data_IF_485347505720
#
_entry.id   IF_485347505720
#
_cell.length_a   1.000
_cell.length_b   1.000
_cell.length_c   1.000
_cell.angle_alpha   90.00
_cell.angle_beta   90.00
_cell.angle_gamma   90.00
#
_symmetry.space_group_name_H-M   'P 1'
#
loop_
_entity.id
_entity.type
_entity.pdbx_description
1 polymer ?
#
# COMPACT_ATOMS: atom_id res chain seq x y z
N UNK A 1 -17.47 3.64 3.13
CA UNK A 1 -16.04 2.73 2.52
C UNK A 1 -15.29 3.48 3.17
N UNK A 2 -13.90 3.16 4.19
CA UNK A 2 -12.81 3.35 4.91
C UNK A 2 -11.76 3.29 4.09
N UNK A 3 -10.55 3.96 4.15
CA UNK A 3 -9.29 4.43 3.96
C UNK A 3 -8.26 4.21 4.97
N UNK A 4 -7.82 3.57 5.40
CA UNK A 4 -6.45 3.42 6.27
C UNK A 4 -5.04 4.14 5.76
N UNK A 5 -4.92 4.88 6.35
CA UNK A 5 -3.31 5.14 5.36
C UNK A 5 -2.22 4.60 6.59
N UNK A 6 -1.47 4.32 6.60
CA UNK A 6 -0.61 3.79 7.38
C UNK A 6 0.80 3.88 7.28
N UNK A 7 1.45 4.69 8.58
CA UNK A 7 2.91 5.12 8.43
C UNK A 7 3.73 4.68 9.53
N UNK A 8 4.78 4.89 9.79
CA UNK A 8 5.40 5.17 10.56
C UNK A 8 5.41 5.54 12.00
N UNK A 9 4.37 6.04 11.95
CA UNK A 9 4.19 7.24 13.18
C UNK A 9 2.69 7.57 13.22
N UNK A 10 1.86 6.92 12.71
CA UNK A 10 0.45 7.20 12.87
C UNK A 10 -0.11 5.79 12.18
N UNK A 11 -2.10 6.00 12.27
CA UNK A 11 -2.81 5.36 11.39
C UNK A 11 -3.84 6.45 11.39
N UNK A 12 -3.77 7.22 9.98
CA UNK A 12 -5.31 8.11 9.59
C UNK A 12 -6.11 6.53 9.09
N UNK A 13 -7.33 7.34 9.12
CA UNK A 13 -8.59 6.91 9.36
C UNK A 13 -9.58 7.77 8.13
N UNK A 14 -10.08 7.63 6.96
CA UNK A 14 -11.04 8.70 6.14
C UNK A 14 -11.76 7.69 5.70
N UNK A 15 -13.18 8.39 6.05
CA UNK A 15 -14.54 7.36 5.67
C UNK A 15 -15.48 8.74 4.47
N UNK A 16 -15.43 8.16 3.75
CA UNK A 16 -15.90 8.95 2.40
C UNK A 16 -16.73 7.95 1.96
N UNK A 17 -17.81 8.38 1.16
CA UNK A 17 -18.83 7.81 0.26
C UNK A 17 -19.25 8.63 -0.92
N UNK A 18 -19.97 7.52 -2.19
CA UNK A 18 -20.58 7.96 -3.25
C UNK A 18 -21.46 8.65 -3.31
N UNK A 19 -22.14 10.05 -3.47
CA UNK A 19 -23.36 10.39 -3.65
C UNK A 19 -23.09 10.69 -5.25
N UNK A 20 -23.98 10.28 -6.10
CA UNK A 20 -24.20 9.98 -7.62
C UNK A 20 -22.78 10.63 -8.50
N UNK A 21 -21.79 9.57 -8.08
CA UNK A 21 -20.45 9.61 -8.56
C UNK A 21 -19.58 10.73 -8.54
N UNK A 22 -20.34 10.97 -7.13
CA UNK A 22 -19.18 12.24 -6.57
C UNK A 22 -18.31 11.80 -5.04
N UNK A 23 -17.24 11.70 -4.98
CA UNK A 23 -16.50 11.01 -3.73
C UNK A 23 -17.20 12.19 -2.78
N UNK A 24 -17.71 12.16 -1.28
CA UNK A 24 -17.78 12.78 -0.42
C UNK A 24 -17.17 12.78 0.64
N UNK A 25 -16.30 13.46 1.58
CA UNK A 25 -15.62 13.01 2.55
C UNK A 25 -16.36 13.23 3.65
N UNK A 26 -16.40 12.44 4.54
CA UNK A 26 -17.37 11.97 5.32
C UNK A 26 -16.24 13.12 7.02
N UNK A 27 -15.79 12.16 7.25
CA UNK A 27 -14.71 12.18 8.62
C UNK A 27 -13.31 12.01 8.26
N UNK A 28 -12.36 12.64 8.74
CA UNK A 28 -10.98 11.99 8.97
C UNK A 28 -10.69 12.33 10.66
N UNK A 29 -9.86 10.64 10.84
CA UNK A 29 -9.46 10.89 11.88
C UNK A 29 -7.81 10.38 12.03
N UNK A 30 -6.86 11.04 12.68
CA UNK A 30 -5.40 10.41 12.89
C UNK A 30 -5.36 9.62 14.16
N UNK A 31 -4.61 9.11 14.46
CA UNK A 31 -4.05 8.39 15.73
C UNK A 31 -2.74 8.07 15.85
N UNK A 32 -1.48 8.79 16.07
CA UNK A 32 -0.28 8.57 16.80
C UNK A 32 -0.22 7.38 17.33
N UNK A 33 1.38 6.65 16.67
CA UNK A 33 1.70 5.42 17.96
C UNK A 33 1.79 6.00 19.47
N UNK A 34 1.63 5.61 20.10
CA UNK A 34 2.27 5.53 21.17
C UNK A 34 4.16 5.81 21.40
N UNK A 35 4.51 5.10 20.92
CA UNK A 35 5.79 4.64 20.50
C UNK A 35 6.67 6.03 19.81
N UNK A 36 7.55 6.63 20.47
CA UNK A 36 8.60 7.09 19.66
C UNK A 36 9.57 6.89 18.51
N UNK A 37 9.90 5.17 18.33
CA UNK A 37 10.73 4.27 17.92
C UNK A 37 10.05 3.26 17.42
N UNK A 38 9.13 3.72 17.03
CA UNK A 38 9.19 2.66 15.78
C UNK A 38 10.06 1.66 14.90
N UNK A 39 10.71 0.93 15.72
CA UNK A 39 11.53 0.59 14.03
C UNK A 39 10.96 0.74 12.74
N UNK A 40 11.94 1.12 12.03
CA UNK A 40 11.31 0.85 10.44
C UNK A 40 11.47 -0.37 9.39
N UNK A 41 11.23 -1.61 10.61
CA UNK A 41 10.99 -2.90 10.37
C UNK A 41 9.66 -3.22 10.47
N UNK A 42 8.84 -3.25 9.18
CA UNK A 42 7.81 -3.59 9.33
C UNK A 42 7.11 -5.22 9.90
N UNK A 43 7.89 -5.67 10.51
CA UNK A 43 7.81 -7.19 10.92
C UNK A 43 7.89 -7.35 12.51
N UNK A 44 7.99 -5.65 12.82
CA UNK A 44 8.83 -5.96 13.97
C UNK A 44 7.53 -5.86 15.41
N UNK A 45 7.50 -6.63 16.52
CA UNK A 45 6.61 -7.12 16.78
C UNK A 45 5.53 -5.69 17.67
N UNK A 46 6.14 -4.90 17.15
CA UNK A 46 6.24 -3.56 18.40
C UNK A 46 5.12 -2.63 17.25
N UNK A 47 5.58 -2.68 16.45
CA UNK A 47 4.70 -2.11 14.72
C UNK A 47 3.42 -2.89 15.28
N UNK A 48 3.23 -4.33 14.86
CA UNK A 48 2.27 -4.85 15.03
C UNK A 48 0.92 -4.55 16.58
N UNK A 49 1.83 -4.57 17.70
CA UNK A 49 1.34 -4.14 18.95
C UNK A 49 0.46 -2.65 18.71
N UNK A 50 1.24 -1.80 17.82
CA UNK A 50 0.70 -0.77 17.70
C UNK A 50 -0.20 -0.50 17.02
N UNK A 51 -0.44 -1.07 15.89
CA UNK A 51 -1.20 -1.20 14.71
C UNK A 51 -2.39 -1.51 15.71
N UNK A 52 -2.48 -2.38 16.13
CA UNK A 52 -3.58 -3.07 16.67
C UNK A 52 -4.34 -2.34 17.58
N UNK A 53 -3.92 -1.41 19.05
CA UNK A 53 -3.75 -0.80 19.57
C UNK A 53 -4.52 0.73 19.18
N UNK A 54 -3.98 1.19 17.98
CA UNK A 54 -4.27 2.07 17.37
C UNK A 54 -5.80 2.48 16.70
N UNK A 55 -5.77 0.96 15.96
CA UNK A 55 -7.18 0.40 15.33
C UNK A 55 -8.40 0.03 16.22
N UNK A 56 -7.78 -0.04 17.22
CA UNK A 56 -9.12 -0.05 18.28
C UNK A 56 -9.49 1.10 18.79
N UNK A 57 -8.70 2.12 19.00
CA UNK A 57 -8.69 3.45 18.97
C UNK A 57 -9.58 4.15 18.46
N UNK A 58 -9.37 4.29 16.77
CA UNK A 58 -10.04 4.32 15.87
C UNK A 58 -11.59 3.71 15.51
N UNK A 59 -11.93 2.52 16.12
CA UNK A 59 -13.02 1.95 16.54
C UNK A 59 -14.07 2.77 17.52
N UNK A 60 -13.42 3.99 18.19
CA UNK A 60 -14.29 4.78 18.99
C UNK A 60 -15.28 5.45 18.16
N UNK A 61 -14.14 6.38 17.07
CA UNK A 61 -14.97 7.60 16.33
C UNK A 61 -15.42 7.25 15.07
N UNK A 62 -15.17 5.71 14.37
CA UNK A 62 -15.58 5.24 13.32
C UNK A 62 -16.18 4.10 13.33
N UNK A 63 -17.31 3.53 13.01
CA UNK A 63 -17.79 2.45 12.93
C UNK A 63 -17.30 1.67 11.60
N UNK A 64 -16.63 0.54 11.98
CA UNK A 64 -16.39 -0.54 10.59
C UNK A 64 -17.04 -1.27 10.13
N UNK A 65 -18.16 -1.38 11.06
CA UNK A 65 -19.24 -2.44 11.09
C UNK A 65 -19.61 -2.65 9.54
N UNK A 66 -19.29 -3.30 8.77
CA UNK A 66 -19.94 -3.78 7.15
C UNK A 66 -19.07 -2.99 6.26
N UNK A 67 -18.45 -2.10 6.72
CA UNK A 67 -17.80 -1.15 5.95
C UNK A 67 -16.13 -1.99 4.93
N UNK A 68 -16.59 -1.70 3.92
CA UNK A 68 -15.28 -1.64 2.84
C UNK A 68 -14.19 -1.23 3.56
N UNK A 69 -13.17 -1.31 3.73
CA UNK A 69 -11.70 -1.17 3.63
C UNK A 69 -10.59 -1.22 2.74
N UNK A 70 -10.10 -0.09 2.45
CA UNK A 70 -8.80 -0.02 1.88
C UNK A 70 -7.89 0.15 2.63
N UNK A 71 -6.54 -0.33 2.21
CA UNK A 71 -5.37 -0.04 2.94
C UNK A 71 -4.41 0.70 2.48
N UNK A 72 -3.74 1.38 2.53
CA UNK A 72 -2.09 2.21 2.15
C UNK A 72 -1.04 2.36 3.15
N UNK A 73 -0.14 1.22 2.60
CA UNK A 73 1.02 0.87 3.37
C UNK A 73 2.16 1.75 2.72
N UNK A 74 3.10 2.17 3.50
CA UNK A 74 4.08 2.99 3.10
C UNK A 74 5.07 2.89 2.30
N UNK A 75 5.42 3.27 1.35
CA UNK A 75 6.85 2.42 0.26
C UNK A 75 7.91 1.99 1.14
N UNK A 76 8.04 2.86 2.44
CA UNK A 76 9.46 2.29 3.12
C UNK A 76 9.24 1.17 3.94
N UNK A 77 7.94 0.61 3.99
CA UNK A 77 7.86 -1.09 4.92
C UNK A 77 8.20 -1.90 3.81
N UNK A 78 7.90 -1.31 2.62
CA UNK A 78 7.84 -2.21 1.71
C UNK A 78 9.00 -2.26 0.32
N UNK A 79 9.26 -3.47 0.03
CA UNK A 79 10.71 -3.71 -1.22
C UNK A 79 9.71 -3.33 -2.72
N UNK A 80 9.87 -2.49 -3.63
CA UNK A 80 9.07 -1.89 -4.83
C UNK A 80 10.47 -2.37 -6.20
N UNK A 81 9.92 -2.73 -7.31
CA UNK A 81 10.68 -2.76 -8.38
C UNK A 81 10.11 -2.90 -10.06
N UNK A 82 10.57 -2.58 -10.62
CA UNK A 82 9.83 -2.45 -12.04
C UNK A 82 10.30 -3.25 -12.75
N UNK A 83 9.64 -4.41 -13.20
CA UNK A 83 10.53 -5.17 -14.35
C UNK A 83 9.87 -4.96 -15.65
N UNK A 84 10.76 -4.57 -16.97
CA UNK A 84 10.63 -4.79 -18.59
C UNK A 84 10.97 -5.80 -18.94
N UNK A 85 9.61 -6.49 -18.89
CA UNK A 85 10.39 -8.32 -19.53
C UNK A 85 10.15 -8.03 -21.01
N UNK A 86 10.69 -8.38 -22.33
CA UNK A 86 10.62 -8.26 -23.70
C UNK A 86 9.08 -8.48 -23.89
N UNK A 87 9.23 -7.37 -24.76
CA UNK A 87 7.84 -7.46 -25.92
C UNK A 87 6.99 -9.23 -26.26
N UNK A 88 7.68 -10.04 -26.86
CA UNK A 88 7.83 -11.53 -27.41
C UNK A 88 7.17 -12.06 -26.09
N UNK A 89 7.73 -12.03 -24.41
CA UNK A 89 7.54 -12.49 -23.27
C UNK A 89 5.81 -12.63 -23.50
N UNK A 90 5.50 -14.18 -22.78
CA UNK A 90 4.35 -14.13 -22.30
C UNK A 90 3.77 -13.57 -21.08
N UNK A 91 2.64 -13.69 -21.08
CA UNK A 91 2.11 -12.98 -19.55
C UNK A 91 2.49 -13.46 -18.30
N UNK A 92 2.41 -15.19 -18.42
CA UNK A 92 2.66 -15.94 -17.37
C UNK A 92 4.25 -15.66 -17.31
N UNK A 93 5.57 -15.47 -18.08
CA UNK A 93 7.07 -15.86 -18.20
C UNK A 93 6.77 -14.12 -17.53
N UNK A 94 6.29 -13.38 -17.90
CA UNK A 94 6.64 -11.94 -17.77
C UNK A 94 6.33 -11.71 -15.60
N UNK A 95 5.78 -12.57 -15.47
CA UNK A 95 5.00 -13.08 -13.92
C UNK A 95 6.22 -13.55 -13.17
N UNK A 96 6.76 -14.40 -13.73
CA UNK A 96 7.68 -15.26 -13.24
C UNK A 96 9.30 -14.62 -13.31
N UNK A 97 9.19 -14.08 -14.47
CA UNK A 97 10.42 -13.21 -14.61
C UNK A 97 10.43 -12.36 -13.32
N UNK A 98 9.49 -11.20 -12.98
CA UNK A 98 9.18 -10.85 -12.02
C UNK A 98 8.93 -10.78 -10.41
N UNK A 99 8.38 -12.00 -10.37
CA UNK A 99 8.79 -12.74 -8.96
C UNK A 99 10.15 -13.05 -8.66
N UNK A 100 10.93 -14.06 -9.44
CA UNK A 100 12.50 -13.89 -9.94
C UNK A 100 13.18 -12.63 -9.40
N UNK A 101 12.97 -11.58 -10.25
CA UNK A 101 13.85 -10.25 -10.34
C UNK A 101 13.80 -9.86 -8.20
N UNK A 102 12.31 -10.07 -8.08
CA UNK A 102 12.26 -9.13 -6.66
C UNK A 102 12.80 -10.28 -5.91
N UNK A 103 12.76 -11.34 -5.96
CA UNK A 103 13.51 -12.22 -4.90
C UNK A 103 14.97 -12.22 -4.99
N UNK A 104 15.76 -12.07 -6.02
CA UNK A 104 17.14 -11.52 -5.89
C UNK A 104 17.65 -10.21 -5.70
N UNK A 105 16.79 -9.12 -6.02
CA UNK A 105 17.07 -7.99 -5.21
C UNK A 105 16.97 -7.99 -3.69
N UNK A 106 16.12 -8.21 -3.25
CA UNK A 106 15.50 -8.42 -1.43
C UNK A 106 15.84 -9.80 -0.69
N UNK A 107 16.85 -10.32 -0.71
CA UNK A 107 17.63 -11.98 -0.05
C UNK A 107 17.31 -11.78 1.10
N UNK A 108 17.45 -10.44 1.38
CA UNK A 108 17.82 -10.22 2.89
C UNK A 108 16.88 -10.77 3.92
N UNK A 109 15.79 -10.82 3.58
CA UNK A 109 14.63 -10.96 4.91
C UNK A 109 13.71 -11.23 4.72
N UNK A 110 13.55 -12.63 5.11
CA UNK A 110 12.29 -13.03 5.97
C UNK A 110 11.37 -13.81 4.83
N UNK A 111 11.15 -15.18 5.28
CA UNK A 111 10.77 -16.43 4.40
C UNK A 111 8.89 -16.50 4.03
N UNK A 112 8.50 -15.15 4.98
CA UNK A 112 7.33 -14.38 5.30
C UNK A 112 6.81 -13.62 4.50
N UNK A 113 7.57 -13.14 3.24
CA UNK A 113 7.13 -12.02 3.05
C UNK A 113 5.87 -11.93 1.82
N UNK A 114 4.87 -11.00 1.93
CA UNK A 114 3.57 -11.36 0.62
C UNK A 114 4.37 -10.70 -0.60
N UNK A 115 3.66 -11.03 -1.89
CA UNK A 115 4.27 -10.35 -3.20
C UNK A 115 3.03 -10.07 -3.85
N UNK A 116 2.73 -8.37 -4.03
CA UNK A 116 1.87 -8.18 -4.84
C UNK A 116 2.45 -7.52 -6.09
N UNK A 117 1.94 -8.00 -7.32
CA UNK A 117 1.96 -7.49 -8.34
C UNK A 117 1.24 -6.21 -9.39
N UNK A 118 1.41 -5.55 -9.99
CA UNK A 118 0.63 -4.59 -10.59
C UNK A 118 1.21 -4.96 -12.36
N UNK A 119 0.33 -4.63 -13.41
CA UNK A 119 0.98 -4.10 -14.39
C UNK A 119 0.44 -3.36 -15.26
N UNK A 120 1.55 -2.27 -16.43
CA UNK A 120 1.74 -1.22 -17.35
C UNK A 120 0.47 -1.42 -17.71
N UNK A 121 0.10 0.00 -17.81
CA UNK A 121 -1.19 0.69 -18.38
C UNK A 121 -1.17 0.85 -20.02
N UNK A 122 -0.22 0.27 -20.39
CA UNK A 122 0.37 0.69 -21.84
C UNK A 122 0.78 -0.70 -22.55
N UNK A 123 -0.53 -0.95 -23.48
CA UNK A 123 -0.36 -2.68 -24.09
C UNK A 123 0.80 -2.64 -24.97
N UNK A 124 1.89 -2.00 -25.49
CA UNK A 124 3.06 -1.55 -25.98
C UNK A 124 4.05 -1.89 -25.19
N UNK A 125 3.99 -1.44 -24.19
CA UNK A 125 5.68 -1.49 -23.23
C UNK A 125 4.72 -2.81 -21.54
N UNK A 126 5.18 -3.67 -21.56
CA UNK A 126 4.41 -4.62 -20.74
C UNK A 126 5.48 -4.40 -19.29
N UNK A 127 5.27 -3.37 -18.41
CA UNK A 127 6.12 -3.21 -17.56
C UNK A 127 5.69 -4.36 -16.34
N UNK A 128 5.82 -4.33 -15.46
CA UNK A 128 5.78 -5.03 -14.38
C UNK A 128 6.03 -4.51 -12.79
N UNK A 129 5.09 -3.98 -12.11
CA UNK A 129 5.27 -2.85 -11.08
C UNK A 129 5.37 -3.93 -9.96
N UNK A 130 6.90 -4.84 -9.51
CA UNK A 130 6.55 -5.56 -8.27
C UNK A 130 6.47 -5.04 -6.56
N UNK A 131 5.96 -5.51 -5.91
CA UNK A 131 5.92 -5.10 -4.66
C UNK A 131 5.92 -6.84 -3.82
N UNK A 132 6.85 -5.95 -2.49
CA UNK A 132 6.69 -7.25 -1.57
C UNK A 132 7.00 -6.38 -0.22
N UNK A 133 5.90 -7.03 0.49
CA UNK A 133 5.92 -6.81 2.04
C UNK A 133 5.76 -7.78 3.02
N UNK A 134 6.20 -7.29 4.04
CA UNK A 134 5.78 -8.50 5.52
C UNK A 134 4.37 -9.13 5.33
N UNK A 135 4.25 -10.35 4.86
CA UNK A 135 3.06 -11.02 5.57
C UNK A 135 2.57 -10.76 6.89
N UNK A 136 3.55 -10.72 7.95
CA UNK A 136 3.15 -10.44 9.37
C UNK A 136 2.18 -8.80 9.27
N UNK A 137 3.01 -8.11 8.83
CA UNK A 137 2.01 -6.27 8.45
C UNK A 137 0.62 -7.06 7.64
N UNK A 138 0.71 -7.51 6.81
CA UNK A 138 -0.63 -7.79 6.10
C UNK A 138 -1.61 -8.52 6.59
N UNK A 139 -1.14 -10.06 7.24
CA UNK A 139 -1.94 -10.18 8.24
C UNK A 139 -2.62 -9.44 9.30
N UNK A 140 -1.80 -9.30 9.66
CA UNK A 140 -2.15 -8.19 11.40
C UNK A 140 -3.27 -7.16 10.69
N UNK A 141 -2.65 -6.50 9.64
CA UNK A 141 -4.03 -5.40 9.01
C UNK A 141 -5.38 -5.73 9.13
N UNK A 142 -4.95 -6.87 8.28
CA UNK A 142 -6.54 -7.45 7.53
C UNK A 142 -6.87 -8.07 9.09
N UNK A 143 -6.53 -8.74 9.79
CA UNK A 143 -7.59 -9.48 10.64
C UNK A 143 -7.76 -8.17 11.97
N UNK A 144 -7.39 -7.32 11.97
CA UNK A 144 -7.24 -6.12 12.82
C UNK A 144 -9.07 -5.91 12.45
N UNK A 145 -8.79 -5.37 11.30
CA UNK A 145 -10.06 -4.58 10.29
C UNK A 145 -11.36 -5.97 10.76
N UNK A 146 -10.61 -7.10 10.51
CA UNK A 146 -11.95 -8.13 10.30
C UNK A 146 -12.67 -8.05 11.91
N UNK A 147 -11.77 -8.17 13.05
CA UNK A 147 -12.10 -8.15 14.23
C UNK A 147 -12.83 -6.35 14.59
N UNK A 148 -12.72 -5.47 13.70
CA UNK A 148 -13.52 -4.30 13.78
C UNK A 148 -14.83 -3.88 13.35
N UNK A 149 -15.02 -5.64 12.16
CA UNK A 149 -16.53 -5.73 11.55
C UNK A 149 -16.14 -5.19 10.39
N UNK A 150 -14.61 -4.51 10.05
CA UNK A 150 -14.60 -4.44 8.72
C UNK A 150 -14.36 -5.48 7.47
N UNK A 151 -14.63 -4.55 6.28
CA UNK A 151 -14.13 -5.98 5.31
C UNK A 151 -13.07 -5.43 4.54
N UNK A 152 -12.01 -6.08 4.28
CA UNK A 152 -10.78 -5.09 3.72
C UNK A 152 -10.85 -6.22 2.20
N UNK A 153 -10.94 -4.87 1.27
CA UNK A 153 -10.55 -5.30 -0.05
C UNK A 153 -9.71 -4.84 -0.53
N UNK A 154 -9.00 -4.17 -0.65
CA UNK A 154 -7.84 -3.78 -0.97
C UNK A 154 -6.57 -3.36 0.45
N UNK A 155 -5.25 -3.87 -0.33
CA UNK A 155 -4.30 -3.40 0.27
C UNK A 155 -2.96 -2.91 -0.82
N UNK A 156 -2.55 -1.99 -0.28
CA UNK A 156 -1.48 -1.74 -1.56
C UNK A 156 -0.49 -0.51 -1.09
N UNK A 157 0.41 -0.50 -1.51
CA UNK A 157 1.87 0.93 -1.50
C UNK A 157 0.86 2.39 -1.56
N UNK A 158 1.64 3.68 -1.27
CA UNK A 158 1.74 5.06 -2.13
C UNK A 158 1.98 4.44 -3.42
N UNK A 159 2.94 3.88 -3.99
CA UNK A 159 3.39 3.86 -5.60
C UNK A 159 2.27 3.23 -5.72
N UNK A 160 1.64 2.23 -5.30
CA UNK A 160 0.63 1.17 -6.10
C UNK A 160 -0.62 1.90 -6.21
N UNK A 161 -0.76 2.64 -5.32
CA UNK A 161 -2.37 3.54 -5.47
C UNK A 161 -2.10 4.50 -7.03
N UNK A 162 -0.74 4.95 -7.00
CA UNK A 162 -0.94 5.90 -8.21
C UNK A 162 -0.70 5.04 -10.00
N UNK A 163 0.47 4.07 -9.79
CA UNK A 163 0.42 2.94 -10.70
C UNK A 163 -1.14 2.55 -11.13
N UNK A 164 -2.37 2.60 -10.49
CA UNK A 164 -3.77 2.51 -10.88
C UNK A 164 -4.66 3.62 -11.62
N UNK A 165 -3.91 4.93 -11.33
CA UNK A 165 -4.58 6.10 -12.25
C UNK A 165 -4.40 5.90 -13.77
N UNK A 166 -3.58 5.40 -13.95
CA UNK A 166 -3.43 5.00 -15.52
C UNK A 166 -3.36 6.76 -16.39
N UNK A 167 -2.77 7.81 -16.05
CA UNK A 167 -2.48 9.35 -16.40
C UNK A 167 -2.19 9.18 -17.82
N UNK A 168 -3.40 9.57 -18.62
CA UNK A 168 -2.93 9.70 -20.18
C UNK A 168 -2.11 11.13 -20.70
N UNK A 169 -2.12 11.45 -19.22
CA UNK A 169 -0.44 13.22 -19.20
C UNK A 169 0.13 12.35 -18.08
N UNK A 170 1.48 12.73 -18.36
CA UNK A 170 2.63 12.64 -16.93
C UNK A 170 1.83 12.84 -15.95
N UNK A 171 1.86 12.87 -14.87
CA UNK A 171 1.83 13.18 -13.13
C UNK A 171 2.94 13.26 -12.63
N UNK A 172 3.45 14.33 -12.12
CA UNK A 172 4.34 14.45 -11.10
C UNK A 172 3.66 14.62 -10.01
N UNK A 173 3.88 13.95 -8.63
CA UNK A 173 3.65 13.91 -7.18
C UNK A 173 4.89 14.16 -6.32
N UNK A 174 4.76 15.26 -5.65
CA UNK A 174 5.79 15.62 -4.19
C UNK A 174 5.15 15.56 -3.11
N UNK A 175 4.66 14.36 -2.46
CA UNK A 175 4.48 14.67 -1.29
C UNK A 175 5.75 14.85 -0.21
N UNK A 176 5.12 15.84 0.69
CA UNK A 176 5.78 16.31 1.89
C UNK A 176 5.12 15.89 2.93
N UNK A 177 6.34 14.80 3.61
CA UNK A 177 5.62 14.37 4.98
C UNK A 177 6.63 15.16 5.91
N UNK A 178 6.54 15.05 7.12
CA UNK A 178 7.56 15.50 8.09
C UNK A 178 8.55 15.15 8.20
N UNK A 179 8.72 14.07 7.84
CA UNK A 179 10.22 13.35 7.39
C UNK A 179 11.28 13.34 5.58
N UNK A 180 10.42 14.33 5.18
CA UNK A 180 11.23 14.37 3.71
C UNK A 180 10.29 14.75 2.79
N UNK A 181 10.45 14.89 1.44
CA UNK A 181 9.73 14.70 0.31
C UNK A 181 10.07 13.43 -0.36
N UNK A 182 9.06 12.97 -0.92
CA UNK A 182 8.81 12.26 -1.58
C UNK A 182 8.69 12.33 -2.99
N UNK A 183 9.06 11.73 -4.08
CA UNK A 183 9.43 12.48 -5.27
C UNK A 183 8.71 10.91 -6.22
N UNK A 184 7.56 11.41 -6.70
CA UNK A 184 6.62 10.16 -7.83
C UNK A 184 6.74 11.16 -9.22
N UNK A 185 7.32 10.28 -10.21
CA UNK A 185 6.63 10.78 -12.01
C UNK A 185 6.51 8.98 -12.53
N UNK A 186 5.46 9.63 -12.89
CA UNK A 186 4.22 9.07 -14.12
C UNK A 186 4.77 9.43 -15.34
N UNK A 187 5.26 9.33 -16.32
CA UNK A 187 5.54 9.50 -17.87
C UNK A 187 4.72 8.48 -17.99
N UNK A 188 3.89 8.51 -19.64
CA UNK A 188 2.63 7.79 -20.38
C UNK A 188 2.77 6.38 -20.41
N UNK A 189 4.49 6.33 -20.34
CA UNK A 189 4.74 4.50 -20.44
C UNK A 189 6.00 4.13 -19.20
N UNK A 190 6.32 4.62 -18.36
CA UNK A 190 7.34 4.28 -17.40
C UNK A 190 6.85 5.35 -15.52
N UNK A 191 7.53 4.37 -15.16
CA UNK A 191 6.95 4.99 -13.20
C UNK A 191 8.55 5.01 -13.07
N UNK A 192 9.27 6.30 -12.58
CA UNK A 192 10.23 6.19 -11.84
C UNK A 192 10.95 7.16 -10.57
#
# INVERSE_FOLDING_TARGET
>A
MIHLLVSSKHIQCIKWENDNGRPVLLSVSYVPYKSKKISDNPSSRELVNEINTVLQLQKKKFSFEGEQVHVTIPDSFCSTAVVYPDEEMSEADSWELSKWTISQRFIKDDESSDEFFGKSFSEKIKNVFSLKVSSILTETLKISIQELGGNPIWMGTESSVFYGLNPSRGITLLINDKSGYEYYHYSKNSFT
#
